data_IF_009548376991
#
_entry.id   IF_009548376991
#
_cell.length_a   1.000
_cell.length_b   1.000
_cell.length_c   1.000
_cell.angle_alpha   90.00
_cell.angle_beta   90.00
_cell.angle_gamma   90.00
#
_symmetry.space_group_name_H-M   'P 1'
#
loop_
_entity.id
_entity.type
_entity.pdbx_description
1 polymer ?
#
# COMPACT_ATOMS: atom_id res chain seq x y z
N UNK A 1 -57.00 -31.90 19.94
CA UNK A 1 -56.28 -31.92 20.94
C UNK A 1 -55.89 -33.62 21.02
N UNK A 2 -55.36 -34.60 20.02
CA UNK A 2 -54.76 -35.18 20.73
C UNK A 2 -53.17 -35.79 19.82
N UNK A 3 -52.52 -35.83 20.04
CA UNK A 3 -51.07 -35.96 19.24
C UNK A 3 -50.75 -37.46 18.82
N UNK A 4 -50.74 -37.23 17.43
CA UNK A 4 -49.89 -38.20 16.89
C UNK A 4 -48.65 -38.18 16.60
N UNK A 5 -47.62 -39.27 17.39
CA UNK A 5 -46.42 -39.55 17.59
C UNK A 5 -45.99 -41.01 17.89
N UNK A 6 -45.68 -41.93 17.36
CA UNK A 6 -45.19 -42.94 18.05
C UNK A 6 -45.35 -44.29 16.63
N UNK A 7 -44.08 -44.35 16.20
CA UNK A 7 -44.05 -45.22 15.04
C UNK A 7 -43.05 -45.57 14.41
N UNK A 8 -42.62 -44.68 13.43
CA UNK A 8 -41.50 -44.11 12.84
C UNK A 8 -39.75 -43.82 13.41
N UNK A 9 -39.91 -43.23 14.72
CA UNK A 9 -38.75 -43.29 15.33
C UNK A 9 -37.73 -44.47 15.85
N UNK A 10 -38.59 -45.64 16.02
CA UNK A 10 -37.85 -46.61 16.74
C UNK A 10 -36.89 -47.48 15.12
N UNK A 11 -37.64 -47.85 14.46
CA UNK A 11 -36.96 -47.95 12.94
C UNK A 11 -35.63 -46.81 12.51
N UNK A 12 -36.16 -46.00 12.77
CA UNK A 12 -35.47 -45.13 12.29
C UNK A 12 -33.84 -45.14 13.35
N UNK A 13 -33.87 -44.87 14.61
CA UNK A 13 -33.37 -44.93 15.42
C UNK A 13 -32.22 -46.37 15.40
N UNK A 14 -32.89 -47.57 15.21
CA UNK A 14 -32.01 -48.80 15.19
C UNK A 14 -31.53 -49.05 13.94
N UNK A 15 -31.92 -48.25 13.13
CA UNK A 15 -30.86 -48.12 11.52
C UNK A 15 -29.84 -46.96 11.88
N UNK A 16 -29.99 -46.37 12.43
CA UNK A 16 -28.75 -45.33 13.03
C UNK A 16 -27.61 -46.02 13.79
N UNK A 17 -28.15 -46.67 14.67
CA UNK A 17 -27.39 -47.64 15.79
C UNK A 17 -26.47 -48.95 14.92
N UNK A 18 -27.46 -49.09 14.12
CA UNK A 18 -26.55 -50.24 13.10
C UNK A 18 -25.34 -49.97 12.06
N UNK A 19 -25.64 -48.55 11.39
CA UNK A 19 -24.82 -47.67 11.08
C UNK A 19 -23.54 -47.17 12.08
N UNK A 20 -23.90 -46.95 12.90
CA UNK A 20 -23.00 -46.26 14.11
C UNK A 20 -21.75 -47.79 14.40
N UNK A 21 -22.16 -48.30 14.91
CA UNK A 21 -21.89 -50.04 15.31
C UNK A 21 -21.03 -50.50 14.00
N UNK A 22 -21.52 -50.50 12.44
CA UNK A 22 -20.53 -50.65 11.81
C UNK A 22 -19.59 -49.67 11.19
N UNK A 23 -19.64 -48.20 11.47
CA UNK A 23 -18.51 -47.26 11.81
C UNK A 23 -17.30 -47.44 12.38
N UNK A 24 -17.82 -47.79 13.66
CA UNK A 24 -16.96 -48.34 15.30
C UNK A 24 -16.10 -49.69 14.94
N UNK A 25 -16.65 -50.54 14.13
CA UNK A 25 -16.29 -52.06 13.71
C UNK A 25 -15.28 -51.20 12.94
N UNK A 26 -15.37 -50.77 11.74
CA UNK A 26 -14.65 -50.65 10.30
C UNK A 26 -13.32 -49.76 10.80
N UNK A 27 -13.66 -48.79 11.58
CA UNK A 27 -12.97 -47.98 12.67
C UNK A 27 -11.58 -49.05 13.41
N UNK A 28 -11.88 -49.65 14.08
CA UNK A 28 -11.31 -50.82 14.65
C UNK A 28 -10.69 -51.87 14.09
N UNK A 29 -11.07 -51.88 13.22
CA UNK A 29 -10.20 -52.78 12.10
C UNK A 29 -9.22 -52.35 11.19
N UNK A 30 -9.56 -50.95 11.11
CA UNK A 30 -8.18 -50.59 10.43
C UNK A 30 -6.78 -50.08 11.29
N UNK A 31 -7.54 -49.29 12.70
CA UNK A 31 -6.51 -49.27 13.72
C UNK A 31 -5.96 -50.77 13.98
N UNK A 32 -6.33 -51.41 14.03
CA UNK A 32 -5.88 -53.02 14.24
C UNK A 32 -4.67 -53.52 12.96
N UNK A 33 -5.11 -53.10 12.23
CA UNK A 33 -4.28 -53.47 10.69
C UNK A 33 -2.92 -52.33 10.40
N UNK A 34 -3.30 -51.03 10.92
CA UNK A 34 -2.56 -49.92 10.88
C UNK A 34 -1.51 -50.04 11.96
N UNK A 35 -1.67 -50.94 12.81
CA UNK A 35 -0.37 -51.11 14.35
C UNK A 35 -0.83 -50.10 15.44
N UNK A 36 -2.07 -49.24 15.14
CA UNK A 36 -2.58 -48.97 16.36
C UNK A 36 -2.85 -47.24 15.98
N UNK A 37 -3.71 -46.37 17.13
CA UNK A 37 -4.48 -45.38 16.88
C UNK A 37 -3.66 -44.10 16.51
N UNK A 38 -2.33 -44.03 16.97
CA UNK A 38 -1.05 -43.46 16.55
C UNK A 38 -0.67 -43.06 15.29
N UNK A 39 -0.65 -44.23 14.68
CA UNK A 39 -0.65 -44.57 12.99
C UNK A 39 -0.97 -44.01 12.28
N UNK A 40 -2.94 -44.50 12.57
CA UNK A 40 -3.84 -43.80 11.83
C UNK A 40 -4.13 -42.64 11.83
N UNK A 41 -3.76 -42.11 12.89
CA UNK A 41 -3.68 -40.46 13.28
C UNK A 41 -2.67 -39.47 12.85
N UNK A 42 -1.66 -40.70 12.61
CA UNK A 42 -0.05 -39.82 11.91
C UNK A 42 -0.48 -39.70 10.14
N UNK A 43 -1.01 -40.75 10.03
CA UNK A 43 -1.61 -41.06 8.66
C UNK A 43 -2.30 -40.05 8.09
N UNK A 44 -3.88 -39.89 8.91
CA UNK A 44 -5.24 -38.67 8.67
C UNK A 44 -3.95 -37.38 8.49
N UNK A 45 -3.53 -37.14 9.91
CA UNK A 45 -2.56 -35.93 9.96
C UNK A 45 -1.68 -35.11 8.81
N UNK A 46 -0.67 -36.29 8.16
CA UNK A 46 -0.24 -36.27 7.22
C UNK A 46 -1.10 -35.41 5.96
N UNK A 47 -2.24 -36.22 5.60
CA UNK A 47 -3.47 -35.75 4.96
C UNK A 47 -3.75 -34.57 5.00
N UNK A 48 -4.05 -34.38 5.93
CA UNK A 48 -4.90 -32.96 6.11
C UNK A 48 -3.73 -32.05 6.31
N UNK A 49 -2.76 -32.10 6.20
CA UNK A 49 -1.94 -30.70 6.81
C UNK A 49 -1.34 -30.00 5.24
N UNK A 50 -1.41 -31.20 3.94
CA UNK A 50 -1.13 -31.12 2.52
C UNK A 50 -2.32 -30.43 2.29
N UNK A 51 -3.60 -30.79 2.27
CA UNK A 51 -4.76 -30.11 2.04
C UNK A 51 -4.93 -28.89 2.92
N UNK A 52 -5.11 -28.92 4.11
CA UNK A 52 -5.07 -27.50 5.01
C UNK A 52 -4.13 -27.05 4.20
N UNK A 53 -2.99 -26.82 4.02
CA UNK A 53 -1.73 -25.88 3.59
C UNK A 53 -2.30 -25.14 2.10
N UNK A 54 -3.20 -25.60 1.59
CA UNK A 54 -4.16 -25.37 0.33
C UNK A 54 -4.99 -23.93 1.00
N UNK A 55 -6.06 -24.18 1.49
CA UNK A 55 -7.03 -24.43 1.72
C UNK A 55 -6.74 -22.79 2.93
N UNK A 56 -5.45 -22.57 3.51
CA UNK A 56 -5.10 -21.74 4.78
C UNK A 56 -3.74 -20.69 3.75
N UNK A 57 -3.52 -21.00 2.89
CA UNK A 57 -2.88 -19.78 1.79
C UNK A 57 -3.43 -19.07 1.36
N UNK A 58 -4.54 -18.89 0.93
CA UNK A 58 -5.67 -17.73 0.49
C UNK A 58 -6.36 -17.17 2.23
N UNK A 59 -6.39 -17.84 2.70
CA UNK A 59 -7.21 -17.11 4.47
C UNK A 59 -5.71 -16.30 4.16
N UNK A 60 -4.46 -16.55 4.70
CA UNK A 60 -3.23 -16.37 5.26
C UNK A 60 -2.93 -15.09 4.42
N UNK A 61 -3.06 -15.25 3.52
CA UNK A 61 -2.92 -14.02 2.08
C UNK A 61 -3.42 -12.82 2.07
N UNK A 62 -4.68 -13.19 2.61
CA UNK A 62 -6.05 -12.07 2.40
C UNK A 62 -5.89 -11.55 3.80
N UNK A 63 -5.52 -11.92 5.19
CA UNK A 63 -5.25 -11.41 6.06
C UNK A 63 -4.14 -10.72 6.08
N UNK A 64 -3.02 -11.27 5.28
CA UNK A 64 -1.46 -10.41 5.20
C UNK A 64 -1.83 -9.23 4.25
N UNK A 65 -2.54 -9.18 2.94
CA UNK A 65 -3.37 -8.55 2.49
C UNK A 65 -3.94 -7.12 3.35
N UNK A 66 -4.49 -7.58 4.31
CA UNK A 66 -5.94 -6.56 5.03
C UNK A 66 -4.58 -5.66 5.87
N UNK A 67 -3.95 -6.66 6.44
CA UNK A 67 -2.87 -6.15 7.72
C UNK A 67 -2.15 -4.73 7.24
N UNK A 68 -1.14 -4.72 5.93
CA UNK A 68 -0.49 -4.37 5.41
C UNK A 68 -1.34 -3.22 4.61
N UNK A 69 -2.73 -3.56 3.90
CA UNK A 69 -3.36 -2.00 3.56
C UNK A 69 -4.00 -1.34 4.95
N UNK A 70 -4.23 -1.39 5.91
CA UNK A 70 -4.32 -0.86 7.46
C UNK A 70 -3.20 -0.76 7.85
N UNK A 71 -1.82 -1.04 7.71
CA UNK A 71 -0.57 -0.09 7.93
C UNK A 71 -0.35 1.23 7.07
N UNK A 72 -0.25 1.15 5.56
CA UNK A 72 -0.42 2.04 4.55
C UNK A 72 -1.50 3.04 4.92
N UNK A 73 -2.57 2.94 4.97
CA UNK A 73 -3.42 3.99 5.11
C UNK A 73 -3.34 4.52 6.36
N UNK A 74 -3.13 3.69 7.84
CA UNK A 74 -2.99 4.92 8.68
C UNK A 74 -1.58 5.38 8.48
N UNK A 75 -0.41 4.95 7.92
CA UNK A 75 1.18 6.18 7.53
C UNK A 75 0.84 7.16 6.83
N UNK A 76 -0.32 6.69 5.92
CA UNK A 76 -0.53 7.63 4.46
C UNK A 76 -1.23 8.63 5.25
N UNK A 77 -1.61 8.92 6.67
CA UNK A 77 -3.14 9.86 7.10
C UNK A 77 -1.93 10.81 8.26
N UNK A 78 -0.95 9.42 8.73
CA UNK A 78 -0.22 10.24 9.83
C UNK A 78 0.82 11.54 9.45
N UNK A 79 0.36 12.43 9.72
CA UNK A 79 1.34 13.90 9.12
C UNK A 79 2.68 13.91 9.99
N UNK A 80 2.28 13.27 10.94
CA UNK A 80 3.77 13.55 12.29
C UNK A 80 4.60 12.41 11.77
N UNK A 81 4.33 11.17 11.63
CA UNK A 81 4.83 10.37 10.98
C UNK A 81 5.66 10.73 9.45
N UNK A 82 5.09 11.37 8.58
CA UNK A 82 5.55 12.08 7.31
C UNK A 82 6.74 12.81 7.45
N UNK A 83 6.40 14.13 8.56
CA UNK A 83 6.96 14.56 9.41
C UNK A 83 8.79 14.07 9.58
N UNK A 84 8.40 13.17 11.04
CA UNK A 84 9.85 12.72 11.09
C UNK A 84 10.32 11.64 10.40
N UNK A 85 10.14 11.22 9.22
CA UNK A 85 10.43 10.64 7.95
C UNK A 85 11.09 11.71 7.41
N UNK A 86 10.63 12.48 7.00
CA UNK A 86 11.56 13.61 6.09
C UNK A 86 12.89 14.06 7.26
N UNK A 87 12.35 14.22 8.52
CA UNK A 87 13.33 14.73 9.46
C UNK A 87 14.29 13.75 9.51
N UNK A 88 14.23 12.39 9.27
CA UNK A 88 15.00 11.43 9.70
C UNK A 88 16.14 11.12 8.59
N UNK A 89 15.45 11.43 7.34
CA UNK A 89 16.47 12.01 6.16
C UNK A 89 17.27 12.62 6.36
N UNK A 90 17.10 13.77 6.80
CA UNK A 90 18.15 14.65 7.03
C UNK A 90 18.67 14.90 7.77
N UNK A 91 18.36 14.52 8.81
CA UNK A 91 19.31 13.78 10.16
C UNK A 91 20.53 13.10 9.68
N UNK A 92 19.96 12.13 8.88
CA UNK A 92 21.12 10.88 8.54
C UNK A 92 22.43 11.54 7.36
N UNK A 93 21.67 12.57 6.78
CA UNK A 93 22.39 12.85 5.46
C UNK A 93 23.60 14.43 6.38
N UNK A 94 23.04 14.66 7.30
CA UNK A 94 24.08 15.69 8.12
C UNK A 94 25.25 15.03 9.39
N UNK A 95 25.34 13.38 8.89
CA UNK A 95 26.24 12.87 9.67
C UNK A 95 27.35 12.52 9.30
N UNK A 96 27.38 12.29 7.38
CA UNK A 96 28.47 12.21 6.73
C UNK A 96 28.25 12.86 5.30
N UNK A 97 29.36 13.84 4.71
CA UNK A 97 29.26 14.38 3.67
C UNK A 97 29.62 13.31 2.23
N UNK A 98 29.84 12.09 2.48
CA UNK A 98 29.74 10.94 1.73
C UNK A 98 28.56 10.03 1.54
N UNK A 99 28.00 10.53 2.68
CA UNK A 99 26.33 9.42 2.55
C UNK A 99 25.36 10.44 2.32
N UNK A 100 24.70 9.46 1.01
CA UNK A 100 23.08 9.74 0.53
C UNK A 100 22.03 9.59 0.99
N UNK A 101 21.47 9.43 1.95
CA UNK A 101 20.01 8.97 2.17
C UNK A 101 19.19 9.45 0.97
N UNK A 102 18.41 8.02 0.73
CA UNK A 102 17.45 7.84 -0.66
C UNK A 102 16.14 7.37 -0.56
N UNK A 103 15.71 6.55 0.76
CA UNK A 103 14.40 6.63 1.26
C UNK A 103 14.34 5.86 3.00
N UNK A 104 13.28 5.73 3.14
CA UNK A 104 12.31 5.77 4.30
C UNK A 104 12.29 4.24 4.55
N UNK A 105 12.31 3.74 6.14
CA UNK A 105 11.53 2.64 6.68
C UNK A 105 10.86 2.78 7.21
N UNK A 106 9.24 3.38 7.56
CA UNK A 106 9.17 3.92 8.36
C UNK A 106 7.71 2.41 9.34
N UNK A 107 8.33 2.56 10.69
CA UNK A 107 7.75 1.58 11.53
C UNK A 107 6.94 2.23 12.74
N UNK A 108 6.47 1.67 13.37
CA UNK A 108 5.11 2.62 14.32
C UNK A 108 6.41 3.05 15.62
N UNK A 109 7.34 2.80 15.84
CA UNK A 109 8.49 3.26 17.24
C UNK A 109 9.57 3.46 16.32
N UNK A 110 9.87 3.36 15.43
CA UNK A 110 11.37 3.30 14.64
C UNK A 110 11.47 3.65 13.17
N UNK A 111 12.55 4.57 12.62
CA UNK A 111 12.91 4.91 11.13
C UNK A 111 14.33 3.76 11.04
N UNK A 112 13.79 3.56 9.95
CA UNK A 112 15.09 2.70 9.39
C UNK A 112 15.24 4.13 7.82
N UNK A 113 16.60 4.47 7.86
CA UNK A 113 16.79 5.15 6.54
C UNK A 113 17.91 4.24 5.59
N UNK A 114 17.84 4.47 4.48
CA UNK A 114 18.96 3.70 3.40
C UNK A 114 19.65 4.76 3.07
N UNK A 115 20.47 4.78 3.16
CA UNK A 115 21.98 5.23 2.50
C UNK A 115 22.78 4.94 1.18
N UNK A 116 23.00 5.73 0.88
CA UNK A 116 24.36 5.33 -0.52
C UNK A 116 25.40 5.95 -0.29
N UNK A 117 26.49 5.32 -0.75
CA UNK A 117 27.89 6.10 -0.49
C UNK A 117 29.11 5.54 0.29
N UNK A 118 30.41 5.33 0.12
CA UNK A 118 31.55 4.55 0.70
C UNK A 118 31.15 4.28 2.17
N UNK A 119 30.41 3.28 2.87
CA UNK A 119 29.98 3.30 4.29
C UNK A 119 30.97 2.26 5.00
N UNK A 120 32.44 2.97 4.97
CA UNK A 120 33.07 1.94 6.27
C UNK A 120 33.15 2.91 7.16
N UNK A 121 32.22 3.66 7.43
CA UNK A 121 31.90 4.39 8.83
C UNK A 121 30.96 3.67 9.87
N UNK A 122 30.79 3.85 10.55
CA UNK A 122 29.55 3.07 11.86
C UNK A 122 29.24 4.15 12.37
N UNK A 123 27.67 4.19 11.94
CA UNK A 123 26.18 5.78 12.36
C UNK A 123 26.92 5.79 14.00
N UNK A 124 27.23 7.00 14.53
CA UNK A 124 27.12 7.35 15.63
C UNK A 124 25.81 7.40 16.36
N UNK A 125 26.21 6.98 17.49
CA UNK A 125 24.70 6.74 18.46
C UNK A 125 23.86 8.42 18.51
N UNK A 126 22.66 8.06 17.98
CA UNK A 126 21.38 7.49 18.45
C UNK A 126 21.23 6.43 17.16
N UNK A 127 22.08 6.63 16.35
CA UNK A 127 21.75 5.80 15.24
C UNK A 127 22.53 4.62 15.48
N UNK A 128 21.94 3.05 14.84
CA UNK A 128 22.67 2.03 14.77
C UNK A 128 22.66 1.07 12.96
N UNK A 129 23.50 0.49 12.78
CA UNK A 129 23.83 0.06 11.13
C UNK A 129 22.64 -1.26 11.75
N UNK A 130 21.85 -1.55 10.28
CA UNK A 130 21.25 -2.81 10.71
C UNK A 130 22.18 -4.49 10.53
N UNK A 131 21.97 -5.01 11.17
CA UNK A 131 23.13 -6.48 11.11
C UNK A 131 23.04 -7.30 9.94
N UNK A 132 21.80 -6.95 9.34
CA UNK A 132 21.88 -7.85 7.57
C UNK A 132 22.50 -6.53 7.04
N UNK A 133 22.15 -5.35 6.83
CA UNK A 133 23.10 -4.70 5.87
C UNK A 133 23.27 -2.99 6.64
N UNK A 134 24.75 -2.53 6.67
CA UNK A 134 25.53 -1.39 7.19
C UNK A 134 25.03 -0.49 6.42
N UNK A 135 23.69 -0.55 5.51
CA UNK A 135 23.23 1.01 4.46
C UNK A 135 22.08 1.16 5.12
N UNK A 136 21.41 -0.09 5.93
CA UNK A 136 20.30 0.48 6.91
C UNK A 136 20.35 1.18 8.11
N UNK A 137 20.43 2.50 8.20
CA UNK A 137 20.60 2.90 9.67
C UNK A 137 19.09 3.29 9.98
N UNK A 138 19.07 2.56 11.44
CA UNK A 138 17.83 2.54 12.44
C UNK A 138 18.40 4.04 13.46
N UNK A 139 16.87 4.67 13.39
CA UNK A 139 16.55 5.49 15.03
C UNK A 139 15.68 4.73 15.47
N UNK A 140 15.91 5.08 16.69
CA UNK A 140 13.92 5.30 17.29
C UNK A 140 13.57 6.73 17.37
N UNK A 141 11.82 6.23 17.05
CA UNK A 141 11.81 7.69 16.90
C UNK A 141 11.65 9.11 18.13
N UNK A 142 11.55 8.20 19.44
CA UNK A 142 11.94 9.06 20.45
C UNK A 142 13.35 9.50 20.08
N UNK A 143 14.10 8.97 19.52
CA UNK A 143 15.47 9.76 19.49
C UNK A 143 16.14 10.83 18.65
N UNK A 144 14.75 10.88 17.34
CA UNK A 144 15.09 11.59 16.90
C UNK A 144 15.05 13.26 16.93
N UNK A 145 16.37 13.51 16.28
CA UNK A 145 16.36 15.18 16.34
C UNK A 145 15.10 16.44 16.64
N UNK A 146 14.20 16.92 17.60
CA UNK A 146 13.44 17.89 17.41
C UNK A 146 13.16 19.13 15.96
N UNK A 147 14.46 19.55 15.86
CA UNK A 147 14.91 20.28 14.29
C UNK A 147 16.57 19.83 13.70
N UNK A 148 16.14 19.74 12.63
CA UNK A 148 17.10 19.90 11.23
C UNK A 148 17.54 21.29 10.70
N UNK A 149 18.36 21.40 10.24
CA UNK A 149 18.57 22.82 9.25
C UNK A 149 18.47 21.89 7.82
N UNK A 150 18.00 22.11 7.30
CA UNK A 150 17.80 22.10 5.64
C UNK A 150 18.23 22.85 4.61
N UNK A 151 18.42 22.76 3.28
CA UNK A 151 18.20 23.51 2.67
C UNK A 151 17.20 23.41 1.29
N UNK A 152 16.84 21.83 1.59
CA UNK A 152 15.59 21.73 1.04
C UNK A 152 15.36 19.75 1.56
N UNK A 153 13.69 20.33 2.09
CA UNK A 153 12.76 19.30 2.60
C UNK A 153 13.01 17.78 1.41
N UNK A 154 13.28 16.84 1.66
CA UNK A 154 13.16 15.34 1.24
C UNK A 154 11.50 15.54 0.64
N UNK A 155 11.53 14.97 -0.79
CA UNK A 155 10.26 14.54 -0.87
C UNK A 155 10.06 12.97 -1.25
N UNK A 156 8.96 12.76 0.30
CA UNK A 156 9.45 11.23 0.41
C UNK A 156 8.11 10.70 -0.86
N UNK A 157 7.76 9.44 -0.92
CA UNK A 157 6.79 8.85 -1.72
C UNK A 157 6.72 7.29 -1.13
N UNK A 158 5.23 7.10 -0.93
CA UNK A 158 5.21 5.86 -0.45
C UNK A 158 5.59 4.76 -1.81
N UNK A 159 5.62 3.74 -1.14
CA UNK A 159 6.28 2.73 -2.79
C UNK A 159 5.18 1.68 -2.34
N UNK A 160 5.17 1.27 -0.89
CA UNK A 160 4.39 0.04 -0.60
C UNK A 160 4.94 -0.32 1.10
N UNK A 161 5.13 -1.67 1.51
CA UNK A 161 5.48 -2.17 2.78
C UNK A 161 6.88 -3.03 2.09
N UNK A 162 7.12 -3.45 3.47
CA UNK A 162 8.86 -4.68 3.20
C UNK A 162 7.64 -5.93 2.99
N UNK A 163 8.54 -6.61 3.13
CA UNK A 163 7.88 -8.01 2.39
C UNK A 163 7.77 -8.91 3.70
N UNK A 164 7.66 -8.27 4.97
CA UNK A 164 7.16 -8.57 6.22
C UNK A 164 5.79 -7.99 6.25
N UNK A 165 5.74 -6.90 5.94
CA UNK A 165 4.83 -5.91 6.50
C UNK A 165 4.62 -5.00 7.47
N UNK A 166 5.78 -5.04 8.44
CA UNK A 166 6.14 -4.43 9.11
C UNK A 166 6.44 -2.98 9.31
N UNK A 167 6.84 -2.67 7.69
CA UNK A 167 7.50 -1.21 7.54
C UNK A 167 6.60 -0.48 6.36
N UNK A 168 6.39 0.56 6.20
CA UNK A 168 5.81 1.06 4.74
C UNK A 168 7.92 1.81 4.67
N UNK A 169 7.49 1.40 3.37
CA UNK A 169 8.84 2.06 2.06
C UNK A 169 8.47 3.27 1.63
N UNK A 170 9.55 4.35 1.80
CA UNK A 170 8.82 5.84 1.47
C UNK A 170 10.32 5.65 0.60
N UNK A 171 10.36 6.37 -0.94
CA UNK A 171 11.45 7.24 -1.96
C UNK A 171 11.53 8.56 -1.56
N UNK A 172 12.82 8.69 -1.21
CA UNK A 172 12.70 10.44 -1.56
C UNK A 172 13.12 11.02 -2.98
N UNK A 173 12.17 11.56 -3.57
CA UNK A 173 11.92 12.00 -4.93
C UNK A 173 13.25 12.47 -5.27
N UNK A 174 13.58 13.82 -4.34
CA UNK A 174 14.84 14.89 -4.23
C UNK A 174 15.62 14.27 -4.53
N UNK A 175 16.54 13.27 -3.75
CA UNK A 175 17.99 12.41 -3.60
C UNK A 175 18.13 11.65 -5.11
N UNK A 176 19.69 11.71 -5.71
CA UNK A 176 19.52 11.16 -6.91
C UNK A 176 19.27 11.63 -8.08
N UNK A 177 19.25 10.80 -8.78
CA UNK A 177 18.53 11.07 -10.41
C UNK A 177 17.44 11.84 -10.39
N UNK A 178 17.67 12.72 -11.22
CA UNK A 178 16.05 13.31 -11.76
C UNK A 178 15.52 12.69 -12.28
N UNK A 179 14.78 11.36 -12.65
CA UNK A 179 13.97 10.83 -13.24
C UNK A 179 14.15 9.13 -12.31
N UNK A 180 13.06 9.25 -12.16
CA UNK A 180 12.52 7.53 -11.34
C UNK A 180 11.94 6.39 -12.47
N UNK A 181 12.16 5.83 -13.08
CA UNK A 181 11.95 5.02 -13.95
C UNK A 181 11.14 3.80 -12.98
N UNK A 182 10.16 3.43 -13.35
CA UNK A 182 9.24 1.94 -12.77
C UNK A 182 8.94 1.39 -14.06
N UNK A 183 9.70 -0.03 -13.99
CA UNK A 183 9.59 -0.83 -15.44
C UNK A 183 9.12 -1.88 -15.08
N UNK A 184 9.11 -3.38 -15.78
CA UNK A 184 8.81 -4.86 -15.65
C UNK A 184 7.57 -4.95 -15.84
N UNK A 185 6.82 -5.45 -15.05
CA UNK A 185 5.07 -6.39 -15.36
C UNK A 185 4.37 -5.17 -15.34
N UNK A 186 4.19 -4.65 -16.05
CA UNK A 186 3.20 -3.78 -16.72
C UNK A 186 2.12 -3.11 -15.93
N UNK A 187 0.99 -4.54 -15.25
CA UNK A 187 0.36 -4.26 -14.68
C UNK A 187 0.61 -3.47 -13.01
N UNK A 188 1.77 -4.23 -12.40
CA UNK A 188 2.19 -3.35 -11.29
C UNK A 188 2.96 -2.41 -11.30
N UNK A 189 3.45 -1.95 -12.07
CA UNK A 189 4.29 -0.96 -12.88
C UNK A 189 3.76 0.58 -12.95
N UNK A 190 2.66 0.39 -13.26
CA UNK A 190 1.49 1.08 -13.79
C UNK A 190 0.70 1.33 -12.62
N UNK A 191 0.08 0.65 -11.95
CA UNK A 191 -0.29 0.72 -10.81
C UNK A 191 0.31 1.76 -9.56
N UNK A 192 1.65 1.34 -9.58
CA UNK A 192 2.67 2.12 -8.50
C UNK A 192 2.50 3.24 -9.10
N UNK A 193 3.03 3.89 -10.30
CA UNK A 193 3.72 5.10 -11.05
C UNK A 193 1.73 5.69 -10.67
N UNK A 194 0.81 5.58 -10.72
CA UNK A 194 0.08 5.93 -10.50
C UNK A 194 -0.69 6.67 -9.60
N UNK A 195 -0.43 5.50 -8.12
CA UNK A 195 -0.24 5.71 -6.70
C UNK A 195 0.71 6.85 -6.38
N UNK A 196 1.77 6.66 -7.05
CA UNK A 196 3.14 7.99 -7.03
C UNK A 196 2.43 9.08 -7.53
N UNK A 197 1.91 9.23 -8.18
CA UNK A 197 1.64 10.60 -8.86
C UNK A 197 0.06 10.63 -8.29
N UNK A 198 -0.69 10.39 -7.70
CA UNK A 198 -1.91 10.52 -7.06
C UNK A 198 -1.55 10.99 -5.50
N UNK A 199 -0.22 10.75 -5.48
CA UNK A 199 0.35 11.15 -3.95
C UNK A 199 0.98 12.69 -4.27
N UNK A 200 1.47 12.60 -4.71
CA UNK A 200 2.31 13.79 -5.70
C UNK A 200 1.42 15.11 -5.68
N UNK A 201 0.08 14.82 -6.61
CA UNK A 201 -0.83 15.42 -6.65
C UNK A 201 -1.16 16.18 -5.58
N UNK A 202 -1.46 15.49 -4.43
CA UNK A 202 -2.28 15.93 -3.54
C UNK A 202 -1.35 17.03 -2.62
N UNK A 203 0.04 16.22 -2.44
CA UNK A 203 1.07 16.22 -1.52
C UNK A 203 1.53 18.34 -2.29
N UNK A 204 1.54 17.99 -3.59
CA UNK A 204 2.32 19.41 -3.75
C UNK A 204 1.37 20.55 -4.52
N UNK A 205 1.68 21.81 -4.44
CA UNK A 205 0.75 23.19 -5.10
C UNK A 205 0.28 22.61 -6.21
N UNK A 206 -1.02 23.11 -6.31
CA UNK A 206 -1.95 23.03 -7.97
C UNK A 206 -0.67 23.19 -9.28
N UNK A 207 -1.05 22.29 -10.14
CA UNK A 207 0.07 22.44 -11.39
C UNK A 207 1.55 22.48 -11.15
N UNK A 208 1.82 21.80 -9.71
CA UNK A 208 3.36 21.19 -9.67
C UNK A 208 3.85 19.85 -10.02
N UNK A 209 2.56 19.25 -10.59
CA UNK A 209 2.82 18.02 -11.29
C UNK A 209 1.48 18.07 -12.71
N UNK A 210 2.46 17.05 -13.53
CA UNK A 210 1.73 17.41 -14.93
C UNK A 210 1.62 15.67 -15.12
N UNK A 211 0.31 15.26 -15.21
CA UNK A 211 0.17 13.89 -15.69
C UNK A 211 -0.01 13.53 -17.69
N UNK A 212 0.87 13.00 -17.98
CA UNK A 212 1.00 12.91 -19.94
C UNK A 212 -0.05 12.11 -20.10
N UNK A 213 -0.49 11.96 -21.32
CA UNK A 213 -1.64 10.96 -21.69
C UNK A 213 -0.64 9.26 -21.57
N UNK A 214 -1.76 8.26 -21.45
CA UNK A 214 -1.61 6.84 -21.61
C UNK A 214 -0.73 6.67 -20.13
N UNK A 215 -0.81 6.87 -18.49
CA UNK A 215 -0.60 6.95 -17.87
C UNK A 215 -1.66 6.18 -16.90
N UNK A 216 -3.04 7.21 -16.73
CA UNK A 216 -4.45 6.70 -16.52
C UNK A 216 -5.64 6.79 -17.64
N UNK A 217 -6.20 5.53 -17.68
CA UNK A 217 -6.71 5.40 -18.98
C UNK A 217 -8.61 6.21 -18.90
N UNK A 218 -8.61 7.34 -17.63
CA UNK A 218 -9.59 8.33 -17.39
C UNK A 218 -9.43 9.83 -17.14
N UNK A 219 -8.24 9.84 -17.66
CA UNK A 219 -6.90 11.16 -17.34
C UNK A 219 -6.90 11.44 -19.05
N UNK A 220 -7.61 12.35 -19.81
CA UNK A 220 -6.51 12.93 -21.23
C UNK A 220 -5.89 13.83 -20.99
N UNK A 221 -4.52 13.18 -21.04
CA UNK A 221 -3.24 13.99 -20.77
C UNK A 221 -2.65 14.59 -22.04
N UNK A 222 -1.81 15.62 -22.10
CA UNK A 222 -0.89 15.91 -22.91
C UNK A 222 0.08 14.83 -23.17
N UNK A 223 0.56 15.12 -24.59
CA UNK A 223 1.92 14.06 -24.86
C UNK A 223 2.67 14.08 -24.21
N UNK A 224 3.75 13.14 -23.88
CA UNK A 224 4.97 13.46 -22.88
C UNK A 224 5.80 15.16 -22.97
N UNK A 225 6.03 15.18 -24.40
CA UNK A 225 6.81 16.16 -24.87
C UNK A 225 6.24 17.46 -24.56
N UNK A 226 5.22 17.72 -24.63
CA UNK A 226 4.58 18.77 -24.21
C UNK A 226 4.39 19.10 -22.50
N UNK A 227 3.70 17.66 -22.17
CA UNK A 227 3.30 18.22 -20.77
C UNK A 227 4.99 18.13 -19.65
N UNK A 228 6.37 17.82 -20.66
CA UNK A 228 7.39 18.18 -19.82
C UNK A 228 8.12 19.32 -20.11
N UNK A 229 7.09 20.73 -20.73
CA UNK A 229 7.74 21.46 -21.21
C UNK A 229 6.52 22.81 -20.59
N UNK A 230 5.42 21.87 -19.42
CA UNK A 230 4.35 22.88 -19.28
C UNK A 230 5.16 23.56 -18.20
N UNK A 231 4.82 24.87 -18.06
CA UNK A 231 4.96 26.40 -17.00
C UNK A 231 4.50 25.40 -15.63
N UNK A 232 4.91 25.95 -14.89
CA UNK A 232 5.01 25.27 -13.47
C UNK A 232 4.77 24.37 -13.06
N UNK A 233 5.01 23.01 -13.89
CA UNK A 233 5.01 21.73 -12.95
C UNK A 233 6.64 21.46 -12.99
N UNK A 234 6.77 20.61 -11.54
CA UNK A 234 8.09 20.72 -11.37
C UNK A 234 8.59 18.66 -11.25
N UNK A 235 6.89 18.23 -11.37
CA UNK A 235 7.29 16.63 -11.62
C UNK A 235 6.18 16.56 -12.85
N UNK A 236 7.05 15.95 -14.03
CA UNK A 236 6.28 15.55 -14.94
C UNK A 236 6.27 13.15 -14.78
N UNK A 237 5.08 13.27 -15.35
CA UNK A 237 4.33 11.79 -14.73
C UNK A 237 4.52 11.21 -16.68
N UNK A 238 4.97 10.58 -16.75
CA UNK A 238 5.04 10.05 -18.26
C UNK A 238 5.40 8.31 -18.65
N UNK A 239 4.87 8.03 -19.73
CA UNK A 239 5.43 6.61 -20.66
C UNK A 239 6.41 7.17 -21.33
N UNK A 240 7.88 5.80 -21.44
CA UNK A 240 8.59 5.63 -22.03
C UNK A 240 9.35 6.88 -21.68
N UNK A 241 10.89 7.20 -22.71
CA UNK A 241 11.51 7.91 -22.89
C UNK A 241 11.19 9.14 -23.59
N UNK A 242 11.45 10.18 -22.58
CA UNK A 242 11.23 11.44 -23.91
C UNK A 242 12.59 11.03 -24.69
N UNK A 243 12.10 12.17 -25.84
CA UNK A 243 12.71 12.18 -27.08
C UNK A 243 14.05 13.19 -26.86
N UNK A 244 13.62 14.00 -26.31
CA UNK A 244 14.74 14.87 -25.80
C UNK A 244 15.02 15.24 -24.21
N UNK A 245 16.36 15.41 -23.67
CA UNK A 245 16.52 16.12 -22.19
C UNK A 245 15.43 16.69 -21.84
N UNK A 246 15.36 15.69 -20.39
CA UNK A 246 14.21 17.21 -19.26
C UNK A 246 14.75 17.95 -19.42
N UNK A 247 13.87 18.84 -19.29
CA UNK A 247 14.13 20.16 -19.20
C UNK A 247 14.68 20.53 -17.53
N UNK A 248 15.54 21.58 -17.29
CA UNK A 248 15.77 21.96 -16.11
C UNK A 248 15.06 22.32 -14.70
N UNK A 249 15.39 21.58 -13.59
CA UNK A 249 14.59 22.05 -12.73
C UNK A 249 13.37 21.18 -12.52
N UNK A 250 13.47 20.57 -13.65
CA UNK A 250 12.24 19.33 -13.14
C UNK A 250 12.21 18.01 -13.24
N UNK A 251 11.87 16.93 -12.54
CA UNK A 251 11.56 15.58 -12.43
C UNK A 251 11.05 14.91 -13.10
N UNK A 252 10.87 13.51 -13.30
CA UNK A 252 9.99 12.46 -13.77
C UNK A 252 9.99 11.30 -13.47
N UNK A 253 8.75 11.12 -13.68
CA UNK A 253 8.25 9.73 -13.21
C UNK A 253 7.42 8.73 -14.34
N UNK A 254 9.04 8.02 -14.70
CA UNK A 254 8.53 7.40 -15.76
C UNK A 254 7.98 5.54 -15.61
N UNK A 255 7.08 5.66 -16.88
CA UNK A 255 6.56 4.31 -16.54
C UNK A 255 7.20 3.52 -17.73
N UNK A 256 8.03 2.51 -17.62
CA UNK A 256 8.81 1.91 -18.42
C UNK A 256 10.29 2.37 -18.18
N UNK A 257 11.45 2.18 -18.86
CA UNK A 257 12.74 3.24 -18.71
C UNK A 257 13.34 3.69 -19.45
N UNK A 258 13.16 5.06 -18.78
CA UNK A 258 13.35 6.61 -19.59
C UNK A 258 15.30 6.24 -20.01
N UNK A 259 15.86 7.69 -20.89
CA UNK A 259 16.33 7.37 -21.12
C UNK A 259 17.58 8.63 -19.97
N UNK A 260 18.81 8.91 -20.25
CA UNK A 260 20.11 9.01 -19.16
C UNK A 260 20.03 8.77 -17.87
N UNK A 261 20.32 9.28 -16.85
CA UNK A 261 20.23 8.92 -15.86
C UNK A 261 18.82 9.13 -15.12
N UNK A 262 18.99 7.41 -14.06
CA UNK A 262 17.33 7.02 -14.06
C UNK A 262 17.79 6.16 -12.82
N UNK A 263 16.82 6.52 -10.88
CA UNK A 263 16.82 5.76 -10.59
C UNK A 263 15.69 4.70 -10.87
N UNK A 264 16.06 3.00 -10.74
CA UNK A 264 15.40 1.96 -11.14
C UNK A 264 14.40 1.31 -10.52
N UNK A 265 13.05 1.16 -10.50
CA UNK A 265 12.23 0.86 -9.52
C UNK A 265 11.63 -0.55 -10.57
N UNK A 266 12.22 -1.81 -10.44
CA UNK A 266 11.61 -3.12 -11.23
C UNK A 266 10.53 -3.54 -10.52
N UNK A 267 9.21 -3.81 -11.40
CA UNK A 267 8.24 -4.80 -11.32
C UNK A 267 8.29 -5.85 -11.45
N UNK A 268 8.73 -7.28 -10.38
CA UNK A 268 8.66 -8.33 -10.63
C UNK A 268 7.50 -9.38 -10.86
N UNK A 269 8.03 -10.24 -11.08
CA UNK A 269 6.71 -11.43 -11.83
C UNK A 269 6.26 -12.16 -10.46
N UNK A 270 6.58 -12.06 -9.16
CA UNK A 270 5.77 -11.76 -7.83
C UNK A 270 5.51 -10.81 -7.43
N UNK A 271 4.78 -9.80 -7.97
CA UNK A 271 4.40 -8.54 -7.66
C UNK A 271 5.10 -7.77 -6.66
N UNK A 272 6.55 -8.13 -6.49
CA UNK A 272 6.92 -6.90 -5.83
C UNK A 272 7.42 -6.10 -7.00
N UNK A 273 8.40 -5.58 -5.68
CA UNK A 273 9.23 -3.57 -6.29
C UNK A 273 10.69 -4.33 -5.77
N UNK A 274 11.36 -3.99 -6.79
CA UNK A 274 13.12 -3.91 -6.50
C UNK A 274 13.73 -2.71 -6.88
N UNK A 275 14.00 -1.83 -5.98
CA UNK A 275 15.00 -0.43 -6.07
C UNK A 275 16.32 -1.38 -6.53
N UNK A 276 16.97 -0.94 -7.60
CA UNK A 276 18.29 -0.80 -7.98
C UNK A 276 19.53 -0.47 -7.30
N UNK A 277 19.97 -1.04 -7.41
CA UNK A 277 21.25 -0.83 -6.11
C UNK A 277 20.95 -0.51 -4.64
N UNK A 278 20.11 -0.76 -4.32
CA UNK A 278 19.26 -1.25 -3.01
C UNK A 278 19.58 -2.53 -2.71
N UNK A 279 19.34 -2.74 -1.41
CA UNK A 279 20.04 -4.72 -0.71
C UNK A 279 19.16 -5.39 -1.24
N UNK A 280 19.42 -6.70 -2.03
CA UNK A 280 18.27 -7.69 -2.18
C UNK A 280 17.13 -8.02 -1.52
N UNK A 281 17.52 -7.63 -0.02
CA UNK A 281 16.70 -7.70 1.23
C UNK A 281 15.61 -7.06 1.10
N UNK A 282 15.52 -5.53 0.38
CA UNK A 282 14.77 -4.72 0.26
C UNK A 282 13.61 -4.91 -0.55
N UNK A 283 12.22 -6.03 -0.81
CA UNK A 283 11.86 -6.76 -1.34
C UNK A 283 10.33 -5.60 -1.20
N UNK A 284 9.86 -4.91 -1.70
CA UNK A 284 8.70 -4.05 -1.59
C UNK A 284 7.79 -4.72 -2.07
N UNK A 285 7.02 -4.87 -1.30
CA UNK A 285 4.88 -4.96 -1.98
C UNK A 285 4.20 -3.71 -1.56
N UNK A 286 4.08 -3.69 -3.27
CA UNK A 286 3.04 -2.36 -3.45
C UNK A 286 1.63 -2.86 -3.65
N UNK A 287 1.17 -4.39 -3.72
CA UNK A 287 -0.73 -4.56 -3.68
C UNK A 287 -1.16 -3.66 -3.33
N UNK A 288 -1.13 -3.77 -2.18
CA UNK A 288 -1.83 -2.52 -1.41
C UNK A 288 -2.37 -1.05 -1.35
N UNK A 289 -0.83 -0.55 -2.21
CA UNK A 289 -0.32 0.59 -2.39
C UNK A 289 -1.82 1.95 -2.80
N UNK A 290 -2.26 1.29 -4.58
CA UNK A 290 -3.06 2.17 -4.87
C UNK A 290 -4.34 1.76 -3.86
N UNK A 291 -4.68 1.33 -3.17
CA UNK A 291 -5.85 0.96 -2.55
C UNK A 291 -5.65 2.18 -1.75
N UNK A 292 -4.60 2.08 -0.78
CA UNK A 292 -4.14 2.31 0.45
C UNK A 292 -4.06 3.90 -0.17
N UNK A 293 -3.73 4.70 -1.07
CA UNK A 293 -3.55 5.99 -1.57
C UNK A 293 -4.89 6.48 -2.01
N UNK A 294 -6.25 5.74 -2.71
CA UNK A 294 -7.08 5.89 -2.92
C UNK A 294 -8.22 6.23 -1.72
N UNK A 295 -7.96 5.54 -0.33
CA UNK A 295 -8.67 5.73 0.83
C UNK A 295 -8.29 6.90 1.62
N UNK A 296 -6.96 7.49 1.48
CA UNK A 296 -6.08 7.97 2.36
C UNK A 296 -5.62 9.35 1.50
N UNK A 297 -6.26 9.71 0.48
CA UNK A 297 -6.00 10.64 -0.89
C UNK A 297 -6.02 12.50 -0.26
N UNK A 298 -7.35 12.38 0.22
CA UNK A 298 -7.97 13.35 1.08
C UNK A 298 -7.05 13.86 2.23
N UNK A 299 -6.38 13.05 3.01
CA UNK A 299 -5.79 13.31 4.10
C UNK A 299 -4.74 12.96 3.90
N UNK A 300 -3.87 13.30 3.15
CA UNK A 300 -2.34 13.31 2.82
C UNK A 300 -1.72 14.50 3.30
N UNK A 301 -0.49 14.17 4.31
CA UNK A 301 -0.45 15.56 4.87
C UNK A 301 0.34 16.34 3.51
N UNK A 302 0.29 17.40 3.22
CA UNK A 302 1.25 18.07 2.30
C UNK A 302 2.58 18.13 2.67
N UNK A 303 3.36 18.94 1.09
CA UNK A 303 4.83 18.84 1.48
C UNK A 303 4.95 20.21 1.66
N UNK A 304 5.81 20.99 2.80
CA UNK A 304 6.32 22.04 2.95
C UNK A 304 7.49 22.18 1.91
N UNK A 305 7.06 23.05 0.90
CA UNK A 305 8.24 23.50 -0.08
C UNK A 305 8.65 24.77 0.54
N UNK A 306 9.87 25.32 0.54
CA UNK A 306 10.69 26.58 0.68
C UNK A 306 9.93 27.73 0.03
N UNK A 307 8.59 27.91 -0.12
CA UNK A 307 8.22 29.29 -0.31
C UNK A 307 8.39 30.61 0.92
N UNK A 308 9.02 31.33 0.62
CA UNK A 308 9.88 32.63 1.30
C UNK A 308 8.19 33.49 0.96
N UNK A 309 7.12 32.73 0.70
CA UNK A 309 6.04 33.33 1.03
C UNK A 309 4.96 32.79 1.15
N UNK A 310 4.48 33.08 2.79
CA UNK A 310 3.30 32.13 3.31
C UNK A 310 2.27 31.89 2.37
N UNK A 311 2.16 30.59 2.36
CA UNK A 311 0.97 29.76 1.88
C UNK A 311 -0.33 30.07 2.64
N UNK A 312 -0.97 30.92 2.37
CA UNK A 312 -2.82 30.98 2.99
C UNK A 312 -3.36 29.86 2.71
N UNK A 313 -3.70 28.83 3.23
CA UNK A 313 -4.31 27.91 3.20
C UNK A 313 -5.64 28.19 2.13
N UNK A 314 -5.84 27.81 1.70
CA UNK A 314 -7.23 28.06 1.21
C UNK A 314 -8.45 27.70 2.20
N UNK A 315 -9.21 28.71 2.59
CA UNK A 315 -10.29 28.72 4.00
C UNK A 315 -10.99 27.52 4.04
N UNK A 316 -11.04 26.70 4.46
CA UNK A 316 -12.01 25.34 4.45
C UNK A 316 -13.35 26.44 4.74
N UNK A 317 -13.99 26.24 3.46
CA UNK A 317 -15.52 26.40 3.47
C UNK A 317 -16.12 25.82 4.31
N UNK A 318 -15.96 25.99 5.56
CA UNK A 318 -17.05 25.29 6.91
C UNK A 318 -17.93 26.31 6.33
N UNK A 319 -18.91 25.97 5.02
CA UNK A 319 -20.48 26.50 5.31
C UNK A 319 -20.73 25.75 3.75
N UNK A 320 -21.68 24.17 4.10
CA UNK A 320 -22.70 24.02 3.28
C UNK A 320 -23.19 22.45 3.78
N UNK A 321 -23.32 22.41 4.50
CA UNK A 321 -23.64 20.95 5.66
C UNK A 321 -24.69 21.68 6.84
N UNK A 322 -25.53 22.82 7.00
CA UNK A 322 -26.50 23.22 7.91
C UNK A 322 -27.85 23.11 7.50
N UNK A 323 -28.04 22.80 6.09
CA UNK A 323 -29.59 22.57 5.59
C UNK A 323 -29.97 21.36 5.57
N UNK A 324 -29.62 20.72 6.53
CA UNK A 324 -30.26 18.85 7.08
C UNK A 324 -30.22 19.29 8.30
N UNK A 325 -31.62 20.33 8.45
CA UNK A 325 -32.29 19.96 10.18
C UNK A 325 -34.00 19.39 10.04
N UNK A 326 -33.30 18.39 10.06
CA UNK A 326 -34.38 16.99 10.10
C UNK A 326 -35.37 17.38 11.43
N UNK A 327 -36.22 17.94 10.91
CA UNK A 327 -37.39 18.39 12.08
C UNK A 327 -37.69 16.68 12.75
N UNK A 328 -37.63 16.69 14.12
CA UNK A 328 -38.04 15.59 14.77
C UNK A 328 -39.41 15.40 14.97
N UNK A 329 -40.47 14.85 14.26
CA UNK A 329 -41.83 14.57 15.02
C UNK A 329 -43.21 14.74 14.05
N UNK A 330 -43.62 13.94 12.88
CA UNK A 330 -44.90 13.42 13.99
C UNK A 330 -45.43 12.12 12.82
N UNK A 331 -45.71 11.36 13.72
CA UNK A 331 -46.92 9.97 13.46
C UNK A 331 -47.74 9.77 12.68
N UNK A 332 -48.22 9.40 11.34
CA UNK A 332 -49.23 9.48 10.85
C UNK A 332 -49.39 8.36 9.73
N UNK A 333 -50.39 7.86 10.05
CA UNK A 333 -50.75 6.55 8.96
C UNK A 333 -51.56 7.21 8.28
N UNK A 334 -51.22 6.28 6.76
CA UNK A 334 -52.90 6.09 5.75
C UNK A 334 -52.33 5.85 4.31
N UNK A 335 -52.71 5.04 3.66
CA UNK A 335 -52.73 4.22 2.79
C UNK A 335 -53.95 5.11 1.81
N UNK A 336 -53.42 5.10 0.50
CA UNK A 336 -54.06 4.66 -0.75
C UNK A 336 -53.85 5.40 -2.04
N UNK A 337 -53.18 4.44 -3.28
CA UNK A 337 -53.65 4.27 -4.01
C UNK A 337 -53.73 5.92 -5.18
N UNK A 338 -52.81 6.35 -6.03
CA UNK A 338 -53.90 6.18 -7.63
C UNK A 338 -52.31 5.63 -8.29
N UNK A 339 -52.49 5.08 -9.26
CA UNK A 339 -51.87 4.22 -10.64
C UNK A 339 -52.33 5.77 -11.65
N UNK A 340 -51.31 6.26 -12.00
CA UNK A 340 -51.85 6.61 -13.42
C UNK A 340 -50.61 7.07 -14.46
N UNK A 341 -50.67 6.31 -15.59
CA UNK A 341 -50.19 7.23 -16.89
C UNK A 341 -48.79 6.82 -17.66
N UNK A 342 -48.96 5.17 -17.72
CA UNK A 342 -47.57 4.94 -18.56
C UNK A 342 -47.85 5.23 -20.32
N UNK A 343 -47.74 5.88 -21.06
CA UNK A 343 -48.21 5.90 -22.07
C UNK A 343 -46.79 5.65 -22.94
N UNK A 344 -46.68 4.53 -23.21
CA UNK A 344 -45.88 4.36 -24.51
C UNK A 344 -46.56 4.19 -26.21
N UNK A 345 -46.09 4.96 -26.98
CA UNK A 345 -46.39 4.62 -27.97
C UNK A 345 -45.53 4.14 -29.30
N UNK A 346 -46.05 2.95 -30.04
CA UNK A 346 -45.80 2.10 -31.00
C UNK A 346 -46.39 2.44 -31.99
N UNK A 347 -46.39 2.75 -33.15
CA UNK A 347 -46.80 3.20 -34.62
C UNK A 347 -45.53 4.48 -34.82
#
# INVERSE_FOLDING_TARGET
MNSAFGGGGVRGVLGYIGIALAVIILVNLVVRRLGGWKKLLGWISRQIRQTVRAFVEPIAARRRYRRRLRLLSQVLRDSEGWAEAERAIVAAAGISPGMAPYAVALAKQRIGVLVAGASELEPPKPWSADSQDPRLWWIDRADLPESVSVREMPLLVCVGTDAGGGYVIMLDLLSGPRTLSVYGVDRTARAVVQAMAAQLDVRLPVGAIEVAEGIHPRHDGMPLEEAARRLGAWFVVGVGPLAGPLPAGRRMLSLGVARGSSRLLEAMPDQSLRLLGAPPWLRIDPLPLAKAVARSIRRLPPHEFESGVPFSPAAVSTDDLSDLDVSAGTVGVSALTSDEGKTASWS
#
